data_IF_444219530675
#
_entry.id   IF_444219530675
#
_cell.length_a   1.000
_cell.length_b   1.000
_cell.length_c   1.000
_cell.angle_alpha   90.00
_cell.angle_beta   90.00
_cell.angle_gamma   90.00
#
_symmetry.space_group_name_H-M   'P 1'
#
loop_
_entity.id
_entity.type
_entity.pdbx_description
1 polymer ?
#
# COMPACT_ATOMS: atom_id res chain seq x y z
N UNK A 1 -16.06 7.72 3.94
CA UNK A 1 -15.96 7.89 2.53
C UNK A 1 -14.77 7.73 2.47
N UNK A 2 -14.23 6.64 1.12
CA UNK A 2 -12.57 6.16 0.89
C UNK A 2 -12.22 7.09 -0.23
N UNK A 3 -11.51 8.15 0.49
CA UNK A 3 -10.78 9.47 -0.47
C UNK A 3 -9.53 8.79 -1.45
N UNK A 4 -9.57 9.20 -2.75
CA UNK A 4 -8.23 8.60 -3.60
C UNK A 4 -7.61 9.34 -3.27
N UNK A 5 -5.90 9.28 -2.58
CA UNK A 5 -4.87 9.64 -2.50
C UNK A 5 -3.66 10.31 -3.54
N UNK A 6 -4.40 9.07 -4.49
CA UNK A 6 -2.99 9.12 -5.86
C UNK A 6 -3.18 7.70 -6.24
N UNK A 7 -2.70 8.19 -7.78
CA UNK A 7 -2.18 6.81 -8.47
C UNK A 7 -1.00 7.01 -9.27
N UNK A 8 -0.81 5.52 -9.52
CA UNK A 8 0.61 5.49 -10.30
C UNK A 8 -0.30 4.46 -11.43
N UNK A 9 1.09 4.09 -11.92
CA UNK A 9 1.24 3.01 -13.37
C UNK A 9 0.58 1.35 -12.78
N UNK A 10 1.27 1.46 -11.65
CA UNK A 10 0.43 0.12 -10.84
C UNK A 10 -0.71 -0.05 -10.46
N UNK A 11 -0.87 0.67 -9.52
CA UNK A 11 -1.61 0.93 -7.98
C UNK A 11 -2.45 2.20 -7.87
N UNK A 12 -3.19 2.33 -7.05
CA UNK A 12 -3.92 3.34 -6.66
C UNK A 12 -3.60 3.25 -5.28
N UNK A 13 -3.48 4.17 -4.84
CA UNK A 13 -3.46 4.78 -2.92
C UNK A 13 -4.84 5.71 -2.51
N UNK A 14 -5.72 4.91 -1.57
CA UNK A 14 -6.88 5.06 -1.07
C UNK A 14 -6.52 5.72 0.60
N UNK A 15 -7.07 6.77 1.25
CA UNK A 15 -7.09 7.10 2.51
C UNK A 15 -8.76 5.51 2.90
N UNK A 16 -8.45 5.77 3.97
CA UNK A 16 -9.40 4.63 4.70
C UNK A 16 -9.47 4.75 6.14
N UNK A 17 -9.98 4.30 6.83
CA UNK A 17 -10.39 4.87 8.66
C UNK A 17 -10.04 2.93 8.63
N UNK A 18 -9.18 2.47 9.24
CA UNK A 18 -8.86 1.22 9.95
C UNK A 18 -10.13 1.15 11.39
N UNK A 19 -11.05 0.49 11.07
CA UNK A 19 -12.38 0.48 12.15
C UNK A 19 -12.19 -0.11 13.40
N UNK A 20 -10.93 -1.21 13.47
CA UNK A 20 -10.65 -2.08 14.94
C UNK A 20 -9.92 -0.69 15.33
N UNK A 21 -8.61 0.14 15.08
CA UNK A 21 -7.72 0.59 15.74
C UNK A 21 -8.09 2.04 15.93
N UNK A 22 -9.26 2.37 14.86
CA UNK A 22 -9.77 3.80 15.14
C UNK A 22 -8.68 5.23 14.75
N UNK A 23 -8.15 4.33 13.44
CA UNK A 23 -7.06 5.41 12.90
C UNK A 23 -7.04 5.32 11.47
N UNK A 24 -6.53 6.39 10.74
CA UNK A 24 -6.70 6.64 9.62
C UNK A 24 -5.26 6.13 8.99
N UNK A 25 -5.78 5.37 7.65
CA UNK A 25 -4.39 4.55 6.97
C UNK A 25 -4.61 4.74 5.67
N UNK A 26 -3.70 4.30 4.83
CA UNK A 26 -3.40 4.16 2.92
C UNK A 26 -3.79 3.07 2.79
N UNK A 27 -4.40 2.63 2.24
CA UNK A 27 -4.09 1.48 1.21
C UNK A 27 -3.68 1.21 -0.09
N UNK A 28 -2.79 0.48 -0.62
CA UNK A 28 -2.28 0.32 -1.74
C UNK A 28 -3.11 -0.30 -3.00
N UNK A 29 -3.74 -0.28 -3.83
CA UNK A 29 -4.31 -0.94 -4.67
C UNK A 29 -4.49 -1.70 -6.17
N UNK A 30 -3.50 -2.42 -6.05
CA UNK A 30 -2.97 -3.27 -7.26
C UNK A 30 -3.97 -3.03 -8.33
N UNK A 31 -3.90 -2.76 -9.87
CA UNK A 31 -4.60 -2.73 -11.22
C UNK A 31 -5.05 -3.55 -11.15
N UNK A 32 -5.88 -4.48 -12.08
CA UNK A 32 -6.24 -6.07 -12.39
C UNK A 32 -5.72 -5.95 -13.27
N UNK A 33 -4.81 -5.03 -14.47
CA UNK A 33 -4.06 -5.74 -15.34
C UNK A 33 -2.87 -5.94 -14.91
N UNK A 34 -2.19 -5.72 -13.76
CA UNK A 34 -1.03 -6.31 -13.19
C UNK A 34 -0.90 -7.68 -12.66
N UNK A 35 -2.02 -8.30 -12.28
CA UNK A 35 -2.40 -9.20 -11.63
C UNK A 35 -2.35 -10.73 -12.38
N UNK A 36 -1.39 -10.60 -13.79
CA UNK A 36 -1.08 -11.90 -14.99
C UNK A 36 0.08 -11.66 -15.03
N UNK A 37 0.62 -10.51 -13.95
CA UNK A 37 2.26 -10.82 -14.59
C UNK A 37 3.07 -11.19 -13.02
N UNK A 38 3.51 -12.31 -13.13
CA UNK A 38 4.15 -12.61 -11.43
C UNK A 38 4.98 -12.39 -10.89
N UNK A 39 6.20 -11.04 -12.01
CA UNK A 39 6.69 -10.48 -11.57
C UNK A 39 6.17 -8.95 -10.15
N UNK A 40 4.94 -8.70 -10.68
CA UNK A 40 4.44 -7.69 -10.13
C UNK A 40 4.23 -8.15 -8.72
N UNK A 41 3.72 -9.40 -8.48
CA UNK A 41 3.54 -9.49 -6.88
C UNK A 41 4.97 -9.56 -6.20
N UNK A 42 6.10 -10.79 -6.83
CA UNK A 42 7.11 -10.23 -6.46
C UNK A 42 7.51 -8.98 -6.47
N UNK A 43 7.45 -8.09 -6.83
CA UNK A 43 8.05 -6.53 -6.26
C UNK A 43 7.28 -5.53 -5.75
N UNK A 44 6.17 -6.17 -5.65
CA UNK A 44 4.99 -5.38 -4.21
C UNK A 44 5.40 -6.12 -3.27
N UNK A 45 5.99 -7.45 -2.94
CA UNK A 45 6.48 -8.03 -1.57
C UNK A 45 7.52 -7.31 -1.58
N UNK A 46 8.36 -7.28 -2.02
CA UNK A 46 10.01 -6.57 -2.10
C UNK A 46 9.67 -5.34 -1.33
N UNK A 47 9.23 -4.31 -2.17
CA UNK A 47 8.70 -3.27 -2.03
C UNK A 47 8.09 -2.96 -0.43
N UNK A 48 6.77 -4.31 -0.04
CA UNK A 48 6.61 -4.18 1.57
C UNK A 48 7.61 -4.18 2.21
N UNK A 49 8.59 -5.24 2.39
CA UNK A 49 9.36 -5.82 2.52
C UNK A 49 10.25 -4.80 2.99
N UNK A 50 10.76 -4.22 2.08
CA UNK A 50 11.87 -3.16 2.20
C UNK A 50 11.27 -2.01 3.31
N UNK A 51 10.08 -1.63 3.18
CA UNK A 51 9.48 -0.62 3.82
C UNK A 51 9.11 -1.12 5.53
N UNK A 52 9.12 -1.89 5.56
CA UNK A 52 8.61 -2.95 6.75
C UNK A 52 9.99 -3.26 7.52
N UNK A 53 10.91 -2.99 6.82
CA UNK A 53 12.20 -3.04 7.47
C UNK A 53 13.12 -1.89 8.14
N UNK A 54 12.20 -0.56 7.55
CA UNK A 54 12.20 0.89 8.09
C UNK A 54 11.70 1.22 9.25
N UNK A 55 12.39 1.32 10.42
CA UNK A 55 11.70 2.05 11.57
C UNK A 55 12.26 3.10 11.83
N UNK A 56 11.74 4.12 11.35
CA UNK A 56 12.14 5.89 11.07
C UNK A 56 10.52 6.80 11.47
N UNK A 57 11.08 7.75 12.41
CA UNK A 57 9.74 8.58 12.30
C UNK A 57 9.33 9.27 11.29
N UNK A 58 10.15 9.22 10.29
CA UNK A 58 9.79 9.60 8.94
C UNK A 58 9.52 8.96 7.80
N UNK A 59 9.48 7.50 8.34
CA UNK A 59 9.06 6.69 7.50
C UNK A 59 7.60 5.94 7.37
N UNK A 60 7.06 5.99 7.00
CA UNK A 60 5.75 5.51 6.52
C UNK A 60 5.94 3.85 6.96
N UNK A 61 5.43 3.15 8.03
CA UNK A 61 4.80 2.30 8.82
C UNK A 61 4.58 1.20 7.94
N UNK A 62 4.71 0.18 7.65
CA UNK A 62 3.82 -0.71 6.54
C UNK A 62 3.04 -1.81 7.52
N UNK A 63 2.21 -1.96 7.65
CA UNK A 63 1.00 -2.58 8.48
C UNK A 63 0.30 -3.40 7.40
N UNK A 64 -0.20 -4.69 7.84
CA UNK A 64 -0.64 -5.88 7.02
C UNK A 64 -2.24 -5.83 7.36
#
# INVERSE_FOLDING_TARGET
>A
MIEKLGSGGMATVYRAQDQTLERSVAIKILHADFFSLEDFRERFHQEAKAAANLSHPSIVTVHD
#
